data_IF_269862161172
#
_entry.id   IF_269862161172
#
_cell.length_a   1.000
_cell.length_b   1.000
_cell.length_c   1.000
_cell.angle_alpha   90.00
_cell.angle_beta   90.00
_cell.angle_gamma   90.00
#
_symmetry.space_group_name_H-M   'P 1'
#
loop_
_entity.id
_entity.type
_entity.pdbx_description
1 polymer ?
#
# COMPACT_ATOMS: atom_id res chain seq x y z
N UNK A 1 -34.37 -11.35 -27.02
CA UNK A 1 -33.26 -10.13 -26.71
C UNK A 1 -32.74 -10.36 -25.53
N UNK A 2 -31.44 -10.82 -25.89
CA UNK A 2 -30.72 -10.99 -24.01
C UNK A 2 -29.98 -10.16 -23.60
N UNK A 3 -30.29 -9.34 -22.49
CA UNK A 3 -29.46 -8.71 -21.62
C UNK A 3 -28.69 -9.32 -21.32
N UNK A 4 -27.26 -9.41 -22.26
CA UNK A 4 -25.81 -9.72 -21.76
C UNK A 4 -25.78 -9.08 -20.39
N UNK A 5 -25.96 -9.30 -19.37
CA UNK A 5 -25.24 -8.55 -17.99
C UNK A 5 -24.09 -8.83 -17.87
N UNK A 6 -23.41 -7.52 -18.37
CA UNK A 6 -21.69 -7.31 -18.12
C UNK A 6 -21.47 -7.57 -16.66
N UNK A 7 -21.31 -8.70 -15.91
CA UNK A 7 -20.42 -9.25 -15.03
C UNK A 7 -19.06 -8.17 -14.88
N UNK A 8 -19.42 -6.93 -14.86
CA UNK A 8 -18.27 -6.03 -14.26
C UNK A 8 -17.51 -6.94 -13.78
N UNK A 9 -16.29 -7.50 -14.36
CA UNK A 9 -15.05 -7.69 -13.57
C UNK A 9 -14.68 -6.95 -12.98
N UNK A 10 -14.90 -6.83 -11.60
CA UNK A 10 -13.89 -5.96 -10.49
C UNK A 10 -12.83 -6.35 -10.33
N UNK A 11 -11.87 -6.52 -10.64
CA UNK A 11 -10.45 -7.09 -9.90
C UNK A 11 -10.24 -6.42 -8.81
N UNK A 12 -10.69 -5.49 -8.29
CA UNK A 12 -10.53 -5.06 -6.61
C UNK A 12 -11.27 -5.48 -5.77
N UNK A 13 -10.75 -6.69 -5.13
CA UNK A 13 -11.06 -7.60 -4.57
C UNK A 13 -11.44 -7.48 -2.91
N UNK A 14 -10.16 -6.39 -2.77
CA UNK A 14 -10.13 -5.83 -1.07
C UNK A 14 -9.90 -4.45 -1.00
N UNK A 15 -10.27 -4.31 0.01
CA UNK A 15 -9.95 -2.44 0.58
C UNK A 15 -9.67 -2.04 2.09
N UNK A 16 -8.48 -1.51 2.23
CA UNK A 16 -8.71 -1.37 3.60
C UNK A 16 -7.14 -0.39 4.20
N UNK A 17 -7.65 0.10 5.46
CA UNK A 17 -6.64 1.43 6.01
C UNK A 17 -6.45 0.43 6.85
N UNK A 18 -4.90 0.64 6.79
CA UNK A 18 -4.13 0.07 8.35
C UNK A 18 -3.21 1.12 8.75
N UNK A 19 -3.06 1.00 9.98
CA UNK A 19 -1.63 1.95 10.83
C UNK A 19 -0.43 1.27 10.47
N UNK A 20 0.43 2.04 10.45
CA UNK A 20 1.66 1.92 10.00
C UNK A 20 3.06 2.08 11.48
N UNK A 21 2.70 1.98 12.04
CA UNK A 21 3.38 2.59 13.51
C UNK A 21 4.71 1.18 13.36
N UNK A 22 5.66 1.85 13.56
CA UNK A 22 6.64 1.11 13.64
C UNK A 22 6.89 0.12 14.98
N UNK A 23 6.43 0.41 16.15
CA UNK A 23 6.07 0.22 17.35
C UNK A 23 5.06 -1.46 16.66
N UNK A 24 4.43 -1.62 15.91
CA UNK A 24 3.79 -2.93 15.45
C UNK A 24 4.52 -4.03 15.28
N UNK A 25 6.07 -3.43 14.84
CA UNK A 25 7.08 -4.81 14.61
C UNK A 25 7.63 -5.10 15.94
N UNK A 26 7.63 -6.77 16.10
CA UNK A 26 7.36 -7.27 17.55
C UNK A 26 9.08 -7.25 18.02
N UNK A 27 10.29 -6.92 16.81
CA UNK A 27 11.32 -5.99 17.57
C UNK A 27 11.61 -5.18 18.01
N UNK A 28 10.57 -4.72 17.41
CA UNK A 28 10.70 -2.85 17.41
C UNK A 28 9.65 -2.65 18.82
N UNK A 29 8.63 -3.24 18.98
CA UNK A 29 7.65 -2.44 20.00
C UNK A 29 7.81 -3.66 21.10
N UNK A 30 8.28 -4.83 20.98
CA UNK A 30 8.84 -5.55 22.62
C UNK A 30 7.43 -5.29 23.60
N UNK A 31 7.83 -4.96 24.69
CA UNK A 31 6.95 -4.53 25.83
C UNK A 31 5.24 -3.67 25.46
N UNK A 32 6.04 -2.44 24.48
CA UNK A 32 4.75 -1.39 23.83
C UNK A 32 3.99 -2.68 23.20
N UNK A 33 4.14 -3.27 22.49
CA UNK A 33 2.93 -3.89 21.83
C UNK A 33 1.94 -4.41 22.66
N UNK A 34 1.82 -4.62 23.82
CA UNK A 34 0.71 -5.09 24.95
C UNK A 34 -0.50 -3.82 24.96
N UNK A 35 0.44 -2.42 24.86
CA UNK A 35 -0.92 -1.13 24.33
C UNK A 35 -1.33 -1.34 22.61
N UNK A 36 -0.71 -2.09 21.94
CA UNK A 36 -1.26 -2.12 20.42
C UNK A 36 -2.16 -3.74 20.10
N UNK A 37 -2.39 -4.48 20.98
CA UNK A 37 -2.95 -5.70 21.16
C UNK A 37 -4.16 -6.15 20.47
N UNK A 38 -5.11 -4.57 20.63
CA UNK A 38 -6.39 -4.50 19.48
C UNK A 38 -6.25 -4.47 18.52
N UNK A 39 -5.15 -3.31 18.18
CA UNK A 39 -4.47 -2.88 16.59
C UNK A 39 -4.19 -4.76 16.00
N UNK A 40 -3.16 -5.08 16.53
CA UNK A 40 -2.26 -6.34 16.50
C UNK A 40 -3.63 -7.22 15.68
N UNK A 41 -4.29 -8.06 16.82
CA UNK A 41 -6.07 -8.44 16.54
C UNK A 41 -6.49 -8.32 15.42
N UNK A 42 -6.95 -6.73 15.40
CA UNK A 42 -7.90 -6.31 13.95
C UNK A 42 -6.91 -6.49 12.62
N UNK A 43 -5.32 -6.46 12.61
CA UNK A 43 -4.56 -6.58 11.70
C UNK A 43 -4.60 -8.24 11.56
N UNK A 44 -4.86 -9.05 11.80
CA UNK A 44 -4.97 -10.75 11.68
C UNK A 44 -6.01 -10.94 11.46
N UNK A 45 -7.62 -10.07 11.72
CA UNK A 45 -8.61 -10.38 10.75
C UNK A 45 -8.34 -9.64 9.41
N UNK A 46 -7.57 -8.83 9.32
CA UNK A 46 -7.37 -8.05 8.41
C UNK A 46 -6.47 -8.93 6.81
N UNK A 47 -6.06 -9.82 7.86
CA UNK A 47 -5.49 -11.02 6.75
C UNK A 47 -6.08 -11.68 6.25
N UNK A 48 -6.87 -12.28 7.66
CA UNK A 48 -7.56 -13.57 7.06
C UNK A 48 -8.62 -13.26 6.08
N UNK A 49 -9.19 -12.05 6.09
CA UNK A 49 -10.27 -11.58 4.97
C UNK A 49 -9.58 -11.27 3.96
N UNK A 50 -8.15 -10.52 3.64
CA UNK A 50 -7.22 -10.42 2.56
C UNK A 50 -6.86 -11.73 2.16
N UNK A 51 -6.53 -12.93 2.53
CA UNK A 51 -5.96 -14.05 1.97
C UNK A 51 -7.14 -15.07 1.43
N UNK A 52 -8.45 -14.54 2.58
CA UNK A 52 -9.55 -15.09 1.22
C UNK A 52 -10.23 -14.26 -0.13
N UNK A 53 -9.98 -12.98 0.09
CA UNK A 53 -10.15 -12.44 -1.34
C UNK A 53 -9.17 -13.16 -2.86
N UNK A 54 -8.22 -13.73 -2.33
CA UNK A 54 -7.55 -13.89 -3.37
C UNK A 54 -6.61 -13.07 -4.16
N UNK A 55 -5.97 -11.88 -3.62
CA UNK A 55 -4.98 -10.93 -4.49
C UNK A 55 -3.97 -11.95 -5.31
N UNK A 56 -3.86 -10.84 -6.22
CA UNK A 56 -2.32 -11.29 -7.19
C UNK A 56 -1.62 -9.66 -6.94
N UNK A 57 -1.98 -8.69 -6.89
CA UNK A 57 -1.27 -7.44 -6.66
C UNK A 57 -1.98 -6.42 -5.39
N UNK A 58 -1.10 -6.22 -4.23
CA UNK A 58 -1.68 -5.57 -3.76
C UNK A 58 -1.01 -4.06 -3.68
N UNK A 59 -1.83 -3.02 -4.07
CA UNK A 59 -2.09 -1.60 -4.41
C UNK A 59 -1.70 -0.96 -2.81
N UNK A 60 -0.36 -0.18 -2.49
CA UNK A 60 -0.21 0.06 -1.34
C UNK A 60 -0.01 1.37 -1.26
N UNK A 61 -0.72 2.29 -0.48
CA UNK A 61 -0.51 3.46 -0.54
C UNK A 61 -0.27 4.29 0.77
N UNK A 62 1.09 5.03 0.84
CA UNK A 62 2.15 5.00 1.96
C UNK A 62 2.29 6.60 1.56
N UNK A 63 1.91 7.16 3.22
CA UNK A 63 2.52 8.57 3.11
C UNK A 63 4.24 8.82 2.92
N UNK A 64 4.84 7.82 3.05
CA UNK A 64 6.48 8.08 2.72
C UNK A 64 7.29 7.44 1.78
N UNK A 65 6.21 6.57 0.84
CA UNK A 65 6.78 6.43 -0.32
C UNK A 65 6.92 8.05 -1.62
N UNK A 66 7.88 8.11 -1.41
CA UNK A 66 8.37 9.65 -2.64
C UNK A 66 7.54 10.75 -2.61
N UNK A 67 7.74 11.40 -1.43
CA UNK A 67 6.78 12.68 -1.00
C UNK A 67 7.36 13.41 -2.43
N UNK A 68 6.40 14.13 -3.05
CA UNK A 68 6.44 15.37 -4.27
C UNK A 68 6.03 15.63 -3.74
N UNK A 69 6.26 17.55 -4.12
CA UNK A 69 5.33 18.74 -4.02
C UNK A 69 4.33 18.69 -5.10
N UNK A 70 4.62 18.23 -5.94
CA UNK A 70 4.11 18.64 -7.73
C UNK A 70 3.72 17.44 -8.60
N UNK A 71 4.21 16.07 -7.89
CA UNK A 71 3.86 14.79 -8.21
C UNK A 71 3.19 13.55 -7.45
N UNK A 72 2.10 12.19 -8.19
CA UNK A 72 2.22 11.61 -7.22
C UNK A 72 3.49 10.47 -7.38
N UNK A 73 4.20 9.83 -6.65
CA UNK A 73 4.84 8.50 -6.59
C UNK A 73 4.01 7.05 -7.06
N UNK A 74 4.93 6.62 -7.91
CA UNK A 74 4.70 5.42 -8.06
C UNK A 74 6.01 4.22 -8.21
N UNK A 75 6.15 2.89 -7.44
CA UNK A 75 7.87 2.77 -7.05
C UNK A 75 7.36 1.43 -8.03
N UNK A 76 8.17 1.39 -9.04
CA UNK A 76 8.22 0.81 -10.15
C UNK A 76 9.22 -0.62 -10.25
N UNK A 77 10.27 -0.64 -8.97
CA UNK A 77 10.96 -1.30 -8.98
C UNK A 77 10.63 -2.73 -8.73
N UNK A 78 11.58 -3.74 -9.19
CA UNK A 78 10.44 -5.45 -9.24
C UNK A 78 10.89 -6.52 -8.15
N UNK A 79 12.03 -5.50 -6.93
CA UNK A 79 11.97 -6.53 -5.76
C UNK A 79 11.89 -5.44 -4.66
N UNK A 80 11.17 -5.96 -3.73
CA UNK A 80 11.31 -4.96 -2.27
C UNK A 80 11.80 -5.51 -1.05
N UNK A 81 12.32 -4.66 -0.60
CA UNK A 81 13.09 -5.25 0.63
C UNK A 81 12.37 -4.50 2.43
N UNK A 82 11.99 -4.82 3.15
CA UNK A 82 11.66 -4.05 4.19
C UNK A 82 13.21 -3.98 4.97
N UNK A 83 13.11 -2.57 5.28
CA UNK A 83 14.50 -1.60 6.11
C UNK A 83 13.78 -1.37 7.59
N UNK A 84 13.60 -1.91 8.70
CA UNK A 84 13.62 -1.46 10.32
C UNK A 84 15.12 -1.02 11.21
N UNK A 85 16.09 -0.87 10.20
CA UNK A 85 17.35 -1.05 10.86
C UNK A 85 16.92 0.80 11.53
N UNK A 86 16.66 1.84 11.00
CA UNK A 86 16.41 3.32 11.74
C UNK A 86 15.53 3.23 13.01
N UNK A 87 14.95 2.06 12.98
CA UNK A 87 14.07 2.11 14.55
C UNK A 87 14.69 0.24 14.89
N UNK A 88 16.03 0.47 15.01
CA UNK A 88 16.57 -0.36 15.56
C UNK A 88 16.94 -2.24 15.10
N UNK A 89 16.14 -2.57 14.42
CA UNK A 89 15.77 -3.90 13.98
C UNK A 89 16.58 -3.60 12.50
N UNK A 90 17.75 -4.94 12.76
CA UNK A 90 18.69 -5.29 11.99
C UNK A 90 18.33 -6.81 11.76
N UNK A 91 17.34 -7.60 12.10
CA UNK A 91 17.10 -8.87 12.03
C UNK A 91 15.75 -9.31 11.07
N UNK A 92 14.91 -8.80 11.31
CA UNK A 92 13.12 -8.19 10.38
C UNK A 92 14.07 -8.42 9.10
N UNK A 93 13.76 -9.73 7.88
CA UNK A 93 13.75 -9.17 6.65
C UNK A 93 12.59 -10.17 6.13
N UNK A 94 11.88 -9.04 5.40
CA UNK A 94 11.06 -9.25 4.20
C UNK A 94 10.78 -8.95 2.60
N UNK A 95 10.79 -9.93 1.68
CA UNK A 95 10.56 -9.40 0.73
C UNK A 95 9.30 -9.79 -0.40
N UNK A 96 8.97 -8.50 -1.02
CA UNK A 96 7.89 -9.28 -1.88
C UNK A 96 8.64 -8.45 -3.38
N UNK A 97 7.96 -9.52 -4.40
CA UNK A 97 7.82 -9.16 -6.00
C UNK A 97 6.90 -7.90 -5.80
N UNK A 98 7.48 -6.76 -7.12
CA UNK A 98 7.41 -5.80 -7.55
C UNK A 98 5.99 -6.19 -8.72
N UNK A 99 5.25 -4.78 -9.14
CA UNK A 99 4.09 -4.77 -10.35
C UNK A 99 5.10 -3.74 -11.08
N UNK A 100 5.97 -3.53 -11.97
CA UNK A 100 6.52 -2.37 -12.77
C UNK A 100 5.46 -2.33 -13.81
N UNK A 101 5.37 -3.20 -14.52
CA UNK A 101 4.20 -3.62 -15.31
C UNK A 101 3.21 -2.72 -15.31
N UNK A 102 2.11 -2.59 -14.23
CA UNK A 102 0.91 -1.90 -13.28
C UNK A 102 1.55 -0.55 -13.40
N UNK A 103 3.06 -0.43 -13.01
CA UNK A 103 3.45 1.22 -12.61
C UNK A 103 3.53 2.10 -13.65
N UNK A 104 3.83 1.18 -15.10
CA UNK A 104 4.55 1.67 -16.24
C UNK A 104 3.15 2.15 -16.98
N UNK A 105 2.18 1.37 -16.37
CA UNK A 105 1.07 1.75 -17.34
C UNK A 105 0.47 3.18 -16.58
N UNK A 106 0.30 3.13 -15.29
CA UNK A 106 -0.26 4.25 -14.70
C UNK A 106 0.38 5.78 -15.04
N UNK A 107 1.53 5.55 -15.16
CA UNK A 107 2.77 6.63 -15.21
C UNK A 107 2.07 7.12 -17.36
N UNK A 108 2.11 5.96 -17.79
CA UNK A 108 1.50 6.54 -19.28
C UNK A 108 0.09 6.80 -19.33
N UNK A 109 -0.86 6.57 -18.64
CA UNK A 109 -2.38 7.17 -18.83
C UNK A 109 -2.11 8.10 -17.81
N UNK A 110 -1.40 8.80 -16.89
CA UNK A 110 -1.52 10.09 -16.56
C UNK A 110 -1.44 10.89 -17.25
N UNK A 111 -0.79 10.77 -18.15
CA UNK A 111 -0.12 12.08 -19.30
C UNK A 111 -2.02 12.44 -19.66
N UNK A 112 -2.61 11.52 -19.98
CA UNK A 112 -3.98 12.31 -20.40
C UNK A 112 -5.10 12.54 -19.52
N UNK A 113 -4.57 12.96 -18.26
CA UNK A 113 -5.59 13.20 -17.27
C UNK A 113 -5.19 14.85 -16.50
N UNK A 114 -3.79 14.90 -17.54
CA UNK A 114 -2.89 16.16 -16.89
C UNK A 114 -2.68 15.78 -15.14
N UNK A 115 -2.28 14.89 -15.31
CA UNK A 115 -1.72 14.70 -13.93
C UNK A 115 -0.27 13.77 -13.69
N UNK A 116 0.78 14.63 -13.06
CA UNK A 116 2.11 14.79 -12.32
C UNK A 116 2.27 13.35 -12.15
N UNK A 117 2.70 11.80 -12.35
CA UNK A 117 3.18 10.74 -11.98
C UNK A 117 4.42 10.59 -12.32
N UNK A 118 5.42 10.39 -10.82
CA UNK A 118 7.07 10.14 -11.38
C UNK A 118 7.45 8.91 -10.90
N UNK A 119 7.37 7.54 -11.94
CA UNK A 119 7.87 6.42 -11.30
C UNK A 119 9.28 6.54 -10.87
N UNK A 120 9.68 5.80 -9.79
CA UNK A 120 10.45 5.92 -8.98
C UNK A 120 10.97 4.33 -8.63
N UNK A 121 11.97 4.56 -8.50
CA UNK A 121 12.73 3.03 -8.78
C UNK A 121 13.46 2.66 -7.06
N UNK A 122 12.93 2.17 -5.78
CA UNK A 122 13.66 2.25 -4.57
C UNK A 122 13.63 1.32 -3.82
N UNK A 123 14.12 0.03 -3.70
CA UNK A 123 14.41 -1.46 -3.26
C UNK A 123 13.94 -1.32 -2.23
N UNK A 124 14.14 -0.48 -1.04
CA UNK A 124 13.96 -0.43 0.57
C UNK A 124 12.31 0.12 0.41
N UNK A 125 11.45 -0.73 1.30
CA UNK A 125 10.02 -0.10 1.00
C UNK A 125 10.20 0.57 2.60
N UNK A 126 9.40 1.92 2.42
CA UNK A 126 9.26 2.78 3.69
C UNK A 126 8.33 1.42 4.65
N UNK A 127 8.71 2.33 5.89
CA UNK A 127 7.77 1.65 6.98
C UNK A 127 6.29 1.86 7.06
N UNK A 128 5.68 2.63 6.16
CA UNK A 128 4.17 2.99 5.89
C UNK A 128 3.58 1.96 4.44
N UNK A 129 4.56 1.32 4.22
CA UNK A 129 4.47 0.11 3.35
C UNK A 129 4.82 -1.68 4.23
N UNK A 130 6.27 -1.44 4.98
CA UNK A 130 6.35 -2.77 4.58
C UNK A 130 5.91 -3.47 6.37
N UNK A 131 5.67 -2.21 7.51
CA UNK A 131 4.50 -2.51 8.29
C UNK A 131 3.21 -3.28 8.26
N UNK A 132 2.31 -2.56 7.15
CA UNK A 132 1.01 -3.48 6.83
C UNK A 132 1.30 -5.04 6.36
N UNK A 133 2.41 -4.62 5.54
CA UNK A 133 2.00 -5.84 4.58
C UNK A 133 3.31 -6.72 5.30
N UNK A 134 3.71 -6.69 6.52
CA UNK A 134 4.14 -7.73 7.15
C UNK A 134 3.34 -8.48 8.15
N UNK A 135 2.46 -7.69 8.47
CA UNK A 135 0.97 -8.49 8.46
C UNK A 135 0.20 -8.87 7.84
N UNK A 136 0.03 -8.40 6.75
CA UNK A 136 -0.85 -9.13 5.43
C UNK A 136 -0.70 -9.87 4.90
N UNK A 137 0.74 -9.90 4.40
CA UNK A 137 1.01 -11.35 3.79
C UNK A 137 1.88 -12.65 4.13
N UNK A 138 1.70 -12.74 5.02
CA UNK A 138 2.82 -14.09 5.73
C UNK A 138 1.68 -14.99 5.37
N UNK A 139 1.08 -15.15 4.55
CA UNK A 139 0.50 -16.29 3.52
C UNK A 139 0.16 -16.38 2.11
N UNK A 140 0.88 -15.25 1.71
CA UNK A 140 0.50 -14.51 0.19
C UNK A 140 1.75 -14.74 -0.19
N UNK A 141 2.81 -15.78 -0.19
CA UNK A 141 3.90 -15.44 -1.00
C UNK A 141 4.42 -15.21 -2.19
N UNK A 142 3.35 -15.22 -3.51
CA UNK A 142 3.58 -14.97 -4.38
C UNK A 142 2.92 -13.93 -4.50
N UNK A 143 2.50 -12.47 -3.92
CA UNK A 143 2.04 -11.88 -3.88
C UNK A 143 2.65 -10.35 -4.42
N UNK A 144 2.49 -9.83 -5.24
CA UNK A 144 2.95 -8.57 -6.29
C UNK A 144 2.51 -7.34 -5.17
N UNK A 145 3.61 -6.81 -5.42
CA UNK A 145 3.45 -5.06 -5.14
C UNK A 145 3.27 -4.10 -5.78
N UNK A 146 2.41 -2.89 -5.16
CA UNK A 146 2.40 -1.31 -6.22
C UNK A 146 2.72 -0.77 -4.86
N UNK A 147 3.92 -0.21 -4.43
CA UNK A 147 3.96 1.16 -3.58
C UNK A 147 3.09 2.32 -4.18
N UNK A 148 2.40 2.86 -3.76
CA UNK A 148 2.19 4.39 -4.38
C UNK A 148 2.12 5.58 -3.36
N UNK A 149 2.81 6.53 -3.39
CA UNK A 149 2.99 7.93 -2.95
C UNK A 149 1.88 8.78 -3.09
N UNK A 150 1.50 9.81 -1.53
CA UNK A 150 0.78 10.98 -2.29
C UNK A 150 1.71 11.91 -2.71
N UNK A 151 0.51 13.14 -2.76
CA UNK A 151 1.93 14.56 -3.13
C UNK A 151 1.18 15.14 -1.84
N UNK A 152 1.88 16.51 -2.39
CA UNK A 152 1.13 18.01 -1.41
C UNK A 152 0.28 18.79 -2.62
N UNK A 153 -0.35 18.22 -3.63
CA UNK A 153 -1.25 18.84 -4.78
C UNK A 153 -2.51 18.64 -3.60
N UNK A 154 -3.32 19.83 -4.36
CA UNK A 154 -4.71 19.96 -3.50
C UNK A 154 -5.58 18.33 -3.67
N UNK A 155 -6.55 18.44 -2.86
CA UNK A 155 -7.35 17.11 -2.61
C UNK A 155 -8.11 16.55 -3.99
N UNK A 156 -8.59 17.60 -4.61
CA UNK A 156 -9.24 17.35 -5.87
C UNK A 156 -8.41 16.56 -7.12
N UNK A 157 -6.81 16.64 -6.85
CA UNK A 157 -5.60 15.89 -7.70
C UNK A 157 -5.80 14.73 -7.11
N UNK A 158 -5.99 14.24 -5.59
CA UNK A 158 -6.03 13.26 -4.89
C UNK A 158 -7.25 12.22 -5.38
N UNK A 159 -8.44 13.24 -5.83
CA UNK A 159 -9.62 12.20 -6.29
C UNK A 159 -9.20 11.48 -7.53
N UNK A 160 -8.54 12.57 -8.40
CA UNK A 160 -8.13 12.53 -10.04
C UNK A 160 -7.51 11.39 -10.23
N UNK A 161 -6.56 11.50 -9.14
CA UNK A 161 -5.51 10.21 -9.16
C UNK A 161 -6.44 8.98 -8.94
N UNK A 162 -7.41 8.99 -7.94
CA UNK A 162 -7.55 7.69 -7.52
C UNK A 162 -8.73 7.55 -8.74
N UNK A 163 -9.27 8.31 -9.28
CA UNK A 163 -9.95 7.64 -10.85
C UNK A 163 -9.24 7.31 -11.47
N UNK A 164 -7.91 7.73 -11.53
CA UNK A 164 -6.38 7.38 -12.68
C UNK A 164 -6.43 5.83 -12.41
N UNK A 165 -6.49 5.95 -11.09
CA UNK A 165 -5.94 4.01 -10.62
C UNK A 165 -6.98 3.37 -10.58
N UNK A 166 -8.23 3.52 -10.58
CA UNK A 166 -9.36 3.13 -10.54
C UNK A 166 -9.81 2.57 -12.50
N UNK A 167 -9.64 3.15 -13.34
CA UNK A 167 -9.69 2.96 -14.27
C UNK A 167 -8.54 2.15 -15.32
N UNK A 168 -7.13 2.25 -14.76
CA UNK A 168 -6.17 1.09 -14.93
C UNK A 168 -6.35 -0.17 -14.35
N UNK A 169 -6.87 -0.29 -12.97
CA UNK A 169 -7.23 -1.60 -12.25
C UNK A 169 -8.32 -2.30 -13.07
N UNK A 170 -9.09 -1.25 -13.60
CA UNK A 170 -10.60 -2.10 -14.72
C UNK A 170 -10.10 -2.65 -15.65
N UNK A 171 -8.82 -2.35 -16.20
CA UNK A 171 -8.27 -3.05 -17.40
C UNK A 171 -7.08 -4.25 -17.38
N UNK A 172 -7.12 -4.36 -16.24
CA UNK A 172 -6.25 -5.55 -15.99
C UNK A 172 -7.30 -7.08 -15.52
N UNK A 173 -6.31 -8.05 -15.64
CA UNK A 173 -7.17 -9.27 -15.33
C UNK A 173 -7.07 -9.98 -13.74
N UNK A 174 -6.08 -9.50 -13.16
CA UNK A 174 -5.29 -9.42 -12.10
C UNK A 174 -6.00 -9.09 -11.00
N UNK A 175 -6.12 -10.10 -9.75
CA UNK A 175 -7.43 -9.31 -8.97
C UNK A 175 -6.05 -8.86 -7.83
N UNK A 176 -6.73 -7.47 -7.57
CA UNK A 176 -6.08 -6.57 -6.77
C UNK A 176 -6.71 -6.44 -5.36
N UNK A 177 -5.77 -6.07 -4.02
CA UNK A 177 -6.20 -4.93 -3.39
C UNK A 177 -5.59 -3.91 -3.01
N UNK A 178 -6.24 -3.20 -2.04
CA UNK A 178 -5.84 -1.78 -2.04
C UNK A 178 -5.53 -1.74 -0.47
N UNK A 179 -4.50 -1.07 -0.02
CA UNK A 179 -4.42 -1.02 1.61
C UNK A 179 -4.13 0.66 1.49
N UNK A 180 -4.21 1.36 1.91
CA UNK A 180 -3.82 2.88 2.68
C UNK A 180 -3.53 3.10 4.08
N UNK A 181 -2.40 2.92 3.84
CA UNK A 181 -1.35 3.33 4.93
C UNK A 181 -1.71 4.91 5.72
N UNK A 182 -1.96 4.43 6.92
CA UNK A 182 -2.22 5.91 7.56
C UNK A 182 -2.13 6.10 9.04
N UNK A 183 -2.06 6.72 9.86
CA UNK A 183 -1.64 7.44 11.13
C UNK A 183 -3.47 8.14 11.27
N UNK A 184 -3.98 7.87 11.85
CA UNK A 184 -5.37 8.49 12.50
C UNK A 184 -4.67 9.51 13.36
N UNK A 185 -3.62 9.10 14.21
CA UNK A 185 -3.39 10.14 15.40
C UNK A 185 -1.50 9.97 15.07
N UNK A 186 -0.77 11.02 14.79
CA UNK A 186 0.64 10.91 14.50
C UNK A 186 1.34 10.79 16.21
N UNK A 187 0.94 11.74 16.69
CA UNK A 187 1.02 12.28 18.54
C UNK A 187 0.64 11.69 19.43
N UNK A 188 -0.49 10.49 19.56
CA UNK A 188 -1.05 9.62 20.17
C UNK A 188 -0.13 9.41 21.33
N UNK A 189 -0.02 10.17 22.42
CA UNK A 189 0.06 9.54 24.03
C UNK A 189 1.63 11.33 24.23
N UNK A 190 1.61 12.28 23.33
CA UNK A 190 2.23 13.09 23.92
C UNK A 190 1.12 14.29 24.48
N UNK A 191 1.91 14.94 25.65
CA UNK A 191 0.62 15.51 26.02
C UNK A 191 0.61 17.13 25.21
N UNK A 192 -0.11 17.61 25.17
CA UNK A 192 -0.78 19.07 24.66
C UNK A 192 0.00 20.26 25.09
N UNK A 193 0.90 20.41 24.54
CA UNK A 193 2.01 21.78 25.46
C UNK A 193 1.23 22.92 25.05
#
# INVERSE_FOLDING_TARGET
MGNNDLISNYMLVFAAITPHSPLLVPTIGKDQLVKAEKTKLALQTLEQELYTSKPQIILIISPHTGLFEDAFAVNAHTDFVANFAQFGDLTTKLTWKGAPDLAARIAHNSRNKNLTVRLISQEELDHGGSVPLSYLTPHLPDIRVLPVGFSNRPAEDHLRFGELLRENLAQITERVAIIASGDLSHAAGEPDN
#
